data_IF_628128276523
#
_entry.id   IF_628128276523
#
_cell.length_a   1.000
_cell.length_b   1.000
_cell.length_c   1.000
_cell.angle_alpha   90.00
_cell.angle_beta   90.00
_cell.angle_gamma   90.00
#
_symmetry.space_group_name_H-M   'P 1'
#
loop_
_entity.id
_entity.type
_entity.pdbx_description
1 polymer ?
#
# COMPACT_ATOMS: atom_id res chain seq x y z
N UNK A 1 13.19 -14.38 -18.11
CA UNK A 1 12.92 -13.57 -16.61
C UNK A 1 11.66 -12.99 -16.55
N UNK A 2 10.75 -13.31 -15.66
CA UNK A 2 9.39 -12.42 -15.34
C UNK A 2 9.79 -11.32 -14.51
N UNK A 3 9.14 -10.40 -14.96
CA UNK A 3 9.79 -8.97 -13.86
C UNK A 3 8.58 -8.16 -13.51
N UNK A 4 8.55 -7.41 -12.72
CA UNK A 4 7.10 -6.83 -12.02
C UNK A 4 6.34 -6.09 -13.14
N UNK A 5 6.85 -5.69 -14.07
CA UNK A 5 6.14 -5.45 -15.23
C UNK A 5 4.91 -6.59 -15.91
N UNK A 6 5.53 -7.92 -15.79
CA UNK A 6 4.89 -8.64 -16.12
C UNK A 6 3.90 -9.37 -15.69
N UNK A 7 3.33 -9.32 -14.17
CA UNK A 7 2.56 -9.36 -13.54
C UNK A 7 1.23 -8.43 -13.24
N UNK A 8 -0.17 -8.78 -12.83
CA UNK A 8 -1.03 -7.77 -13.25
C UNK A 8 -0.72 -7.55 -11.56
N UNK A 9 -0.72 -6.03 -11.42
CA UNK A 9 -0.99 -5.09 -9.84
C UNK A 9 -1.10 -5.75 -8.93
N UNK A 10 -2.67 -5.88 -8.92
CA UNK A 10 -3.38 -6.27 -7.91
C UNK A 10 -3.10 -7.71 -7.04
N UNK A 11 -2.56 -8.76 -8.24
CA UNK A 11 -2.85 -10.18 -7.65
C UNK A 11 -1.41 -10.04 -7.13
N UNK A 12 -0.40 -9.18 -7.25
CA UNK A 12 1.26 -9.14 -6.67
C UNK A 12 1.32 -7.99 -5.75
N UNK A 13 0.08 -7.24 -5.31
CA UNK A 13 0.06 -6.31 -4.05
C UNK A 13 -0.55 -6.93 -2.92
N UNK A 14 -1.70 -7.99 -3.02
CA UNK A 14 -2.22 -9.08 -2.17
C UNK A 14 -1.30 -10.34 -2.06
N UNK A 15 -0.20 -10.92 -3.01
CA UNK A 15 0.41 -11.76 -2.41
C UNK A 15 1.39 -11.22 -1.48
N UNK A 16 1.62 -10.21 -1.90
CA UNK A 16 2.76 -9.21 -1.39
C UNK A 16 2.31 -9.23 0.16
N UNK A 17 1.31 -8.72 0.01
CA UNK A 17 0.35 -8.48 1.44
C UNK A 17 0.33 -9.18 2.49
N UNK A 18 -0.10 -10.53 2.15
CA UNK A 18 0.17 -11.87 2.65
C UNK A 18 1.72 -11.86 2.99
N UNK A 19 3.10 -12.09 2.91
CA UNK A 19 4.30 -12.41 2.74
C UNK A 19 4.42 -11.50 4.03
N UNK A 20 3.90 -9.93 4.30
CA UNK A 20 4.18 -8.75 5.01
C UNK A 20 3.33 -9.21 6.52
N UNK A 21 2.36 -9.85 6.31
CA UNK A 21 1.59 -10.37 7.44
C UNK A 21 2.38 -11.29 8.32
N UNK A 22 2.75 -12.42 7.42
CA UNK A 22 3.64 -13.50 7.99
C UNK A 22 5.39 -12.57 8.53
N UNK A 23 5.63 -11.37 8.32
CA UNK A 23 6.66 -10.91 8.94
C UNK A 23 6.81 -9.88 9.73
N UNK A 24 7.19 -11.02 10.92
CA UNK A 24 7.32 -10.76 12.40
C UNK A 24 8.17 -8.40 12.47
N UNK A 25 8.53 -8.37 11.45
CA UNK A 25 9.27 -7.13 11.72
C UNK A 25 8.49 -6.09 10.93
N UNK A 26 7.47 -6.73 10.31
CA UNK A 26 6.25 -5.63 9.80
C UNK A 26 5.07 -5.48 10.42
N UNK A 27 5.28 -5.08 11.67
CA UNK A 27 3.45 -4.95 12.60
C UNK A 27 3.36 -3.51 12.22
N UNK A 28 1.88 -3.93 12.21
CA UNK A 28 0.80 -2.08 11.84
C UNK A 28 1.39 -1.51 13.42
N UNK A 29 1.16 -0.37 13.07
CA UNK A 29 1.23 0.56 14.27
C UNK A 29 0.03 0.48 15.09
N UNK A 30 -0.20 0.70 16.47
CA UNK A 30 -1.19 0.82 17.15
C UNK A 30 -2.44 1.46 16.56
N UNK A 31 -2.26 2.32 15.89
CA UNK A 31 -3.18 3.68 15.44
C UNK A 31 -3.60 3.20 14.03
N UNK A 32 -3.38 1.72 13.70
CA UNK A 32 -3.64 1.63 11.99
C UNK A 32 -5.11 1.23 11.72
N UNK A 33 -5.58 0.37 13.29
CA UNK A 33 -7.21 0.16 13.07
C UNK A 33 -7.91 1.63 13.01
N UNK A 34 -7.64 2.90 13.83
CA UNK A 34 -8.65 4.15 14.04
C UNK A 34 -8.49 5.12 13.15
N UNK A 35 -7.24 5.03 12.35
CA UNK A 35 -7.65 6.43 11.03
C UNK A 35 -8.17 6.36 9.91
N UNK A 36 -8.53 7.55 9.76
CA UNK A 36 -9.16 7.58 8.14
C UNK A 36 -8.07 7.33 6.78
N UNK A 37 -8.04 6.67 5.82
CA UNK A 37 -7.09 7.11 4.90
C UNK A 37 -6.91 7.78 3.80
N UNK A 38 -7.73 9.04 4.40
CA UNK A 38 -7.54 9.98 3.48
C UNK A 38 -9.03 11.26 4.20
N UNK A 39 -8.48 12.40 3.84
CA UNK A 39 -9.69 13.57 4.97
C UNK A 39 -10.54 13.38 4.50
N UNK A 40 -11.34 12.86 2.79
CA UNK A 40 -12.54 13.03 2.13
C UNK A 40 -13.07 11.36 2.62
N UNK A 41 -12.49 10.66 3.18
CA UNK A 41 -13.41 9.39 4.28
C UNK A 41 -14.04 9.44 5.63
N UNK A 42 -14.89 9.71 5.70
CA UNK A 42 -15.70 9.51 7.08
C UNK A 42 -15.41 8.27 7.89
N UNK A 43 -14.98 7.29 7.17
CA UNK A 43 -15.20 6.39 7.92
C UNK A 43 -14.05 5.34 7.91
N UNK A 44 -13.33 4.54 8.75
CA UNK A 44 -12.05 4.09 9.11
C UNK A 44 -12.01 2.63 7.65
N UNK A 45 -11.04 2.28 7.23
CA UNK A 45 -10.88 1.21 6.03
C UNK A 45 -11.87 -0.16 5.96
N UNK A 46 -12.70 -1.22 5.63
CA UNK A 46 -13.06 -1.67 5.97
C UNK A 46 -12.08 -3.13 5.80
N UNK A 47 -11.00 -3.25 5.29
CA UNK A 47 -9.93 -4.16 5.23
C UNK A 47 -9.28 -3.95 6.43
N UNK A 48 -9.12 -5.06 7.27
CA UNK A 48 -8.54 -4.86 8.69
C UNK A 48 -6.80 -4.84 8.27
N UNK A 49 -6.41 -5.55 6.88
CA UNK A 49 -5.28 -5.83 5.97
C UNK A 49 -5.01 -4.72 5.19
N UNK A 50 -5.45 -3.32 5.40
CA UNK A 50 -5.42 -2.20 4.20
C UNK A 50 -3.71 -1.74 4.78
N UNK A 51 -3.13 -1.93 6.06
CA UNK A 51 -1.80 -1.29 6.00
C UNK A 51 -1.17 -2.53 5.26
N UNK A 52 -1.14 -3.48 5.59
CA UNK A 52 -0.18 -4.36 4.58
C UNK A 52 -0.47 -4.04 3.03
N UNK A 53 -1.78 -4.00 2.69
CA UNK A 53 -2.01 -3.57 1.58
C UNK A 53 -1.01 -2.21 0.95
N UNK A 54 -1.22 -1.20 1.78
CA UNK A 54 -0.82 -0.26 1.61
C UNK A 54 0.98 -0.05 1.41
N UNK A 55 1.48 -0.87 1.96
CA UNK A 55 3.16 -1.13 2.45
C UNK A 55 3.22 -2.06 1.16
N UNK A 56 2.44 -2.87 0.69
CA UNK A 56 2.46 -4.16 -0.77
C UNK A 56 2.72 -2.68 -1.86
N UNK A 57 1.69 -1.99 -2.18
CA UNK A 57 1.20 -1.05 -2.74
C UNK A 57 2.81 -0.05 -3.06
N UNK A 58 3.16 0.50 -1.92
CA UNK A 58 4.48 1.22 -2.08
C UNK A 58 5.82 0.79 -2.16
N UNK A 59 6.34 -0.76 -1.50
CA UNK A 59 7.41 -1.17 -2.22
C UNK A 59 7.11 -1.47 -3.86
N UNK A 60 5.99 -1.85 -4.39
CA UNK A 60 5.72 -2.22 -5.92
C UNK A 60 6.17 -0.65 -6.26
N UNK A 61 5.50 0.44 -6.01
CA UNK A 61 5.76 2.00 -7.14
C UNK A 61 7.33 2.30 -6.37
N UNK A 62 7.93 1.94 -5.44
CA UNK A 62 9.52 2.28 -5.49
C UNK A 62 10.18 1.44 -6.00
N UNK A 63 10.09 -0.11 -6.11
CA UNK A 63 10.60 -0.33 -7.77
C UNK A 63 10.30 -0.22 -8.86
N UNK A 64 9.23 0.45 -9.35
CA UNK A 64 8.67 0.71 -10.81
C UNK A 64 8.97 2.07 -10.80
N UNK A 65 8.94 3.10 -9.97
CA UNK A 65 9.37 4.74 -9.90
C UNK A 65 10.90 4.68 -9.75
N UNK A 66 11.42 3.87 -9.03
CA UNK A 66 13.27 4.30 -8.48
C UNK A 66 12.73 4.81 -7.24
N UNK A 67 13.69 5.50 -6.68
CA UNK A 67 13.89 6.69 -5.68
C UNK A 67 12.85 7.48 -5.44
N UNK A 68 11.71 7.29 -4.91
CA UNK A 68 10.55 8.33 -4.65
C UNK A 68 10.37 9.00 -3.31
N UNK A 69 10.02 10.23 -3.52
CA UNK A 69 10.21 11.13 -2.02
C UNK A 69 8.47 10.65 -1.38
N UNK A 70 8.47 11.53 -0.41
CA UNK A 70 7.45 11.22 0.65
C UNK A 70 6.24 12.15 0.20
N UNK A 71 6.70 13.05 -0.60
CA UNK A 71 5.75 14.18 -1.56
C UNK A 71 5.11 13.04 -1.71
N UNK A 72 5.77 13.01 -3.29
CA UNK A 72 5.18 12.37 -4.07
C UNK A 72 4.59 10.78 -3.79
N UNK A 73 4.82 10.11 -2.77
CA UNK A 73 3.72 9.22 -2.18
C UNK A 73 2.74 9.97 -1.57
N UNK A 74 2.82 10.94 -0.94
CA UNK A 74 1.46 11.32 -0.45
C UNK A 74 0.75 11.86 -1.42
N UNK A 75 0.88 13.06 -2.50
CA UNK A 75 0.20 12.88 -3.56
C UNK A 75 -0.70 11.98 -3.97
N UNK A 76 0.38 10.36 -4.38
CA UNK A 76 -0.43 9.61 -5.00
C UNK A 76 -1.30 8.45 -4.29
N UNK A 77 -1.17 8.79 -2.88
CA UNK A 77 -1.36 7.43 -2.16
C UNK A 77 -2.88 8.71 -1.28
N UNK A 78 -2.69 10.26 -1.11
CA UNK A 78 -3.49 10.80 -0.32
C UNK A 78 -4.19 11.58 -1.13
N UNK A 79 -4.99 10.91 -2.00
CA UNK A 79 -6.20 11.43 -2.86
C UNK A 79 -5.71 12.12 -4.08
N UNK A 80 -5.65 11.43 -5.07
CA UNK A 80 -5.45 12.15 -6.71
C UNK A 80 -6.18 11.51 -7.41
N UNK A 81 -7.51 11.66 -7.93
CA UNK A 81 -8.10 10.57 -8.76
C UNK A 81 -7.61 9.39 -9.42
N UNK A 82 -6.95 8.52 -9.35
CA UNK A 82 -6.64 7.59 -9.90
C UNK A 82 -6.76 6.12 -9.31
N UNK A 83 -7.72 5.76 -9.81
CA UNK A 83 -8.29 4.31 -9.61
C UNK A 83 -7.11 3.03 -9.41
N UNK A 84 -6.48 2.55 -8.38
CA UNK A 84 -6.23 1.24 -8.06
C UNK A 84 -7.49 0.15 -8.13
#
# INVERSE_FOLDING_TARGET
MTTVFDVPAMEMIDKLAGILKENEKVVPPEWAGNVKTGVHKELPPTNEDWWYVRCAAVLRKIYTDGPIGIERLRSVYGLSLIHI
#
